data_IF_091586003873
#
_entry.id   IF_091586003873
#
_cell.length_a   1.000
_cell.length_b   1.000
_cell.length_c   1.000
_cell.angle_alpha   90.00
_cell.angle_beta   90.00
_cell.angle_gamma   90.00
#
_symmetry.space_group_name_H-M   'P 1'
#
loop_
_entity.id
_entity.type
_entity.pdbx_description
1 polymer ?
#
# COMPACT_ATOMS: atom_id res chain seq x y z
N UNK A 1 -14.17 13.99 -7.74
CA UNK A 1 -14.88 12.93 -8.01
C UNK A 1 -15.31 12.27 -9.52
N UNK A 2 -16.08 12.45 -10.06
CA UNK A 2 -16.41 12.45 -11.44
C UNK A 2 -15.13 13.09 -12.50
N UNK A 3 -15.05 14.33 -12.13
CA UNK A 3 -14.31 15.17 -13.25
C UNK A 3 -12.69 14.49 -12.93
N UNK A 4 -11.95 14.36 -11.94
CA UNK A 4 -10.79 13.54 -12.09
C UNK A 4 -10.90 12.05 -12.81
N UNK A 5 -12.21 11.40 -12.40
CA UNK A 5 -11.90 9.96 -13.04
C UNK A 5 -12.47 10.10 -14.80
N UNK A 6 -13.10 11.15 -14.60
CA UNK A 6 -13.25 11.52 -16.19
C UNK A 6 -12.31 11.82 -17.11
N UNK A 7 -11.65 12.19 -16.33
CA UNK A 7 -9.87 12.83 -17.16
C UNK A 7 -9.14 11.58 -17.30
N UNK A 8 -8.73 10.48 -16.34
CA UNK A 8 -8.11 9.65 -16.46
C UNK A 8 -8.45 8.53 -17.54
N UNK A 9 -9.68 8.31 -17.38
CA UNK A 9 -10.38 8.03 -18.82
C UNK A 9 -10.49 8.22 -19.63
N UNK A 10 -10.64 9.24 -20.30
CA UNK A 10 -10.16 9.96 -21.32
C UNK A 10 -8.95 9.85 -22.14
N UNK A 11 -7.78 10.44 -20.66
CA UNK A 11 -6.68 9.78 -21.64
C UNK A 11 -6.31 7.82 -21.28
N UNK A 12 -6.63 7.28 -20.79
CA UNK A 12 -7.12 5.64 -21.07
C UNK A 12 -7.18 5.36 -22.27
N UNK A 13 -8.57 6.12 -22.93
CA UNK A 13 -9.55 5.92 -24.18
C UNK A 13 -8.15 5.92 -25.01
N UNK A 14 -7.59 7.45 -25.04
CA UNK A 14 -6.88 7.86 -26.48
C UNK A 14 -5.83 6.80 -26.32
N UNK A 15 -5.22 6.17 -25.58
CA UNK A 15 -3.87 5.36 -25.38
C UNK A 15 -4.36 4.04 -26.00
N UNK A 16 -5.54 3.54 -25.62
CA UNK A 16 -6.16 2.28 -25.99
C UNK A 16 -6.79 2.57 -27.96
N UNK A 17 -7.15 3.32 -27.85
CA UNK A 17 -7.85 3.55 -29.66
C UNK A 17 -6.70 4.01 -30.19
N UNK A 18 -5.47 4.02 -29.99
CA UNK A 18 -3.94 4.69 -30.65
C UNK A 18 -3.63 2.93 -30.99
N UNK A 19 -3.96 2.20 -31.68
CA UNK A 19 -3.82 0.55 -31.80
C UNK A 19 -2.13 0.78 -32.70
N UNK A 20 -1.91 1.76 -33.28
CA UNK A 20 -0.34 1.70 -34.05
C UNK A 20 1.04 1.91 -33.26
N UNK A 21 0.65 2.70 -32.27
CA UNK A 21 1.31 2.15 -30.91
C UNK A 21 1.75 1.10 -29.74
N UNK A 22 0.40 0.33 -30.16
CA UNK A 22 0.76 -0.52 -29.32
C UNK A 22 1.49 -1.97 -29.59
N UNK A 23 2.74 -2.19 -28.54
CA UNK A 23 3.20 -3.01 -28.41
C UNK A 23 2.61 -4.64 -27.96
N UNK A 24 3.56 -5.10 -28.96
CA UNK A 24 2.53 -6.86 -28.23
C UNK A 24 3.70 -7.26 -27.46
N UNK A 25 2.88 -7.63 -26.46
CA UNK A 25 3.63 -8.46 -24.82
C UNK A 25 3.94 -9.96 -25.77
N UNK A 26 5.55 -9.83 -25.50
CA UNK A 26 5.83 -11.54 -25.67
C UNK A 26 6.99 -11.71 -24.88
N UNK A 27 7.12 -13.14 -24.41
CA UNK A 27 8.58 -13.52 -23.94
C UNK A 27 8.33 -14.48 -22.71
N UNK A 28 8.78 -15.05 -21.87
CA UNK A 28 8.72 -15.69 -20.68
C UNK A 28 7.85 -14.74 -19.57
N UNK A 29 7.49 -15.69 -18.74
CA UNK A 29 6.18 -15.58 -17.44
C UNK A 29 7.05 -16.09 -16.30
N UNK A 30 7.95 -15.43 -15.34
CA UNK A 30 8.13 -15.29 -14.46
C UNK A 30 8.25 -14.48 -12.85
N UNK A 31 8.15 -15.34 -11.89
CA UNK A 31 7.89 -14.63 -10.57
C UNK A 31 8.65 -14.35 -9.68
N UNK A 32 8.95 -13.97 -8.56
CA UNK A 32 9.54 -13.70 -7.31
C UNK A 32 8.73 -13.28 -6.59
N UNK A 33 8.54 -13.64 -5.01
CA UNK A 33 8.01 -13.26 -3.97
C UNK A 33 9.02 -13.10 -2.75
N UNK A 34 8.66 -12.63 -1.84
CA UNK A 34 9.56 -12.05 -0.05
C UNK A 34 8.24 -11.68 0.91
N UNK A 35 8.28 -12.28 2.10
CA UNK A 35 8.25 -11.80 2.84
C UNK A 35 9.23 -10.72 4.19
N UNK A 36 8.77 -9.78 3.78
CA UNK A 36 10.16 -8.59 4.50
C UNK A 36 10.12 -8.87 6.25
N UNK A 37 10.80 -9.21 6.68
CA UNK A 37 10.94 -8.98 8.14
C UNK A 37 11.73 -7.94 8.40
N UNK A 38 10.50 -6.97 9.36
CA UNK A 38 11.47 -5.64 9.67
C UNK A 38 12.33 -5.42 11.02
N UNK A 39 12.42 -7.07 11.90
CA UNK A 39 13.32 -6.81 12.68
C UNK A 39 14.67 -7.46 12.46
N UNK A 40 14.83 -7.90 11.43
CA UNK A 40 15.85 -8.72 11.34
C UNK A 40 16.84 -8.30 9.68
N UNK A 41 15.66 -7.64 9.26
CA UNK A 41 16.30 -7.03 7.48
C UNK A 41 17.77 -6.40 7.75
N UNK A 42 18.62 -6.54 7.33
CA UNK A 42 20.03 -5.96 7.42
C UNK A 42 20.57 -6.01 5.70
N UNK A 43 20.30 -4.89 4.93
CA UNK A 43 21.22 -4.60 2.94
C UNK A 43 21.83 -4.18 3.60
N UNK A 44 22.77 -4.08 2.06
CA UNK A 44 24.11 -3.55 1.48
C UNK A 44 23.46 -2.20 0.91
N UNK A 45 23.54 -0.97 1.37
CA UNK A 45 22.89 0.40 0.77
C UNK A 45 24.02 1.51 0.01
N UNK A 46 23.88 1.82 -0.75
CA UNK A 46 24.96 2.79 -1.43
C UNK A 46 24.75 4.01 -0.98
N UNK A 47 25.07 4.97 0.03
CA UNK A 47 24.50 5.91 0.35
C UNK A 47 25.71 7.15 -0.39
N UNK A 48 24.37 7.99 -1.41
CA UNK A 48 24.94 8.83 -2.12
C UNK A 48 25.75 10.05 -1.97
N UNK A 49 25.35 10.46 -0.56
CA UNK A 49 25.97 11.74 0.60
C UNK A 49 27.46 11.40 0.58
N UNK A 50 27.81 9.83 1.38
CA UNK A 50 28.83 9.63 1.44
C UNK A 50 30.08 9.26 0.50
N UNK A 51 29.52 8.48 -0.62
CA UNK A 51 30.07 7.55 -1.90
C UNK A 51 30.42 6.35 -1.27
N UNK A 52 29.58 6.08 -0.10
CA UNK A 52 30.44 4.40 0.91
C UNK A 52 29.10 3.28 0.40
N UNK A 53 28.92 2.22 0.42
CA UNK A 53 28.28 1.14 0.82
C UNK A 53 28.24 0.78 2.35
N UNK A 54 27.16 1.08 2.68
CA UNK A 54 26.45 1.08 4.46
C UNK A 54 25.93 0.07 4.72
N UNK A 55 25.48 -0.67 5.71
CA UNK A 55 24.73 -1.72 6.06
C UNK A 55 23.43 -0.73 6.46
N UNK A 56 22.37 -1.39 6.30
CA UNK A 56 20.86 -0.26 6.61
C UNK A 56 20.16 -1.86 6.89
N UNK A 57 19.59 -0.72 8.33
CA UNK A 57 18.19 -1.74 8.82
C UNK A 57 16.92 -0.75 8.76
N UNK A 58 15.93 -2.12 9.10
CA UNK A 58 14.57 -1.57 9.72
C UNK A 58 14.34 -0.90 10.54
N UNK A 59 13.82 -0.04 11.25
CA UNK A 59 13.24 0.32 12.15
C UNK A 59 11.77 -1.06 12.90
N UNK A 60 11.85 -0.51 14.13
CA UNK A 60 10.35 -1.21 14.82
C UNK A 60 9.31 -0.14 14.49
N UNK A 61 8.19 -0.79 13.58
CA UNK A 61 6.92 0.31 13.80
C UNK A 61 6.55 1.08 14.61
N UNK A 62 6.75 2.08 13.86
CA UNK A 62 6.26 3.58 14.42
C UNK A 62 5.64 5.06 13.66
N UNK A 63 4.72 5.33 14.12
CA UNK A 63 3.85 6.62 13.51
C UNK A 63 4.67 7.56 14.17
N UNK A 64 4.46 8.67 14.12
CA UNK A 64 4.73 9.91 14.20
C UNK A 64 3.79 10.88 14.41
N UNK A 65 4.24 12.12 15.08
CA UNK A 65 2.89 12.73 15.79
C UNK A 65 1.95 13.96 14.46
N UNK A 66 2.75 14.09 13.46
CA UNK A 66 1.89 14.65 12.27
C UNK A 66 0.94 13.46 11.68
N UNK A 67 1.01 12.24 11.66
CA UNK A 67 0.26 11.50 11.30
C UNK A 67 -1.30 11.34 11.86
N UNK A 68 -0.92 12.05 13.41
CA UNK A 68 -2.00 11.66 13.64
C UNK A 68 -3.11 13.28 14.34
N UNK A 69 -2.92 14.39 13.44
CA UNK A 69 -3.02 15.87 13.39
C UNK A 69 -4.26 16.25 14.21
N UNK A 70 -5.19 14.99 14.22
CA UNK A 70 -6.50 15.57 14.48
C UNK A 70 -6.98 14.41 15.72
N UNK A 71 -6.57 12.94 15.80
CA UNK A 71 -6.54 11.77 16.19
C UNK A 71 -6.19 11.36 17.36
N UNK A 72 -5.55 11.24 18.74
CA UNK A 72 -4.84 10.38 19.14
C UNK A 72 -5.82 9.00 19.88
N UNK A 73 -5.98 7.40 18.84
CA UNK A 73 -6.45 6.52 19.40
C UNK A 73 -5.79 6.10 20.91
N UNK A 74 -6.36 6.34 21.69
CA UNK A 74 -6.74 5.49 22.99
C UNK A 74 -7.50 4.04 23.24
N UNK A 75 -6.92 3.04 23.78
CA UNK A 75 -7.36 2.05 24.35
C UNK A 75 -6.90 0.22 23.35
N UNK A 76 -7.89 -0.48 23.83
CA UNK A 76 -7.42 -1.76 23.14
C UNK A 76 -7.45 -1.79 21.73
N UNK A 77 -8.21 -1.49 21.25
CA UNK A 77 -8.32 -1.44 19.35
C UNK A 77 -6.98 -0.52 18.93
N UNK A 78 -6.04 0.57 19.41
CA UNK A 78 -4.87 1.04 19.22
C UNK A 78 -4.15 0.07 19.36
N UNK A 79 -3.85 -1.17 20.05
CA UNK A 79 -2.98 -1.88 20.32
C UNK A 79 -2.90 -2.92 19.31
N UNK A 80 -4.06 -3.60 18.91
CA UNK A 80 -4.37 -4.24 17.64
C UNK A 80 -4.13 -3.54 16.50
N UNK A 81 -4.73 -2.65 16.14
CA UNK A 81 -4.25 -1.23 14.89
C UNK A 81 -2.66 -1.48 14.81
N UNK A 82 -2.04 -1.07 15.86
CA UNK A 82 -0.24 -1.20 16.16
C UNK A 82 0.31 -2.25 15.88
N UNK A 83 -0.37 -4.01 16.29
CA UNK A 83 0.18 -5.32 16.08
C UNK A 83 -0.03 -5.87 14.98
N UNK A 84 -1.05 -5.26 13.77
CA UNK A 84 -1.23 -5.08 12.63
C UNK A 84 -0.26 -4.55 11.80
N UNK A 85 0.17 -3.50 12.07
CA UNK A 85 1.31 -2.94 11.37
C UNK A 85 2.64 -3.48 11.40
N UNK A 86 2.77 -4.27 12.16
CA UNK A 86 3.68 -5.15 12.69
C UNK A 86 3.85 -6.23 12.16
N UNK A 87 3.01 -6.31 10.60
CA UNK A 87 3.17 -7.82 10.33
C UNK A 87 4.17 -7.91 8.93
N UNK A 88 5.05 -8.58 8.72
CA UNK A 88 5.70 -8.99 7.41
C UNK A 88 5.10 -8.34 6.02
N UNK A 89 6.06 -7.43 5.41
CA UNK A 89 5.76 -6.64 4.47
C UNK A 89 5.22 -7.80 3.20
N UNK A 90 4.59 -7.96 2.51
CA UNK A 90 4.58 -8.97 1.51
C UNK A 90 4.83 -7.99 -0.11
N UNK A 91 6.29 -8.41 -0.62
CA UNK A 91 6.85 -7.93 -2.00
C UNK A 91 6.99 -8.93 -2.48
N UNK A 92 6.68 -8.50 -4.08
CA UNK A 92 6.14 -9.12 -4.96
C UNK A 92 6.74 -8.43 -6.11
N UNK A 93 7.63 -9.52 -6.93
CA UNK A 93 7.72 -9.15 -8.73
C UNK A 93 7.22 -9.89 -9.42
N UNK A 94 6.81 -9.68 -10.59
CA UNK A 94 6.02 -10.26 -11.98
C UNK A 94 6.86 -10.18 -13.25
N UNK A 95 6.96 -10.92 -13.85
CA UNK A 95 7.27 -10.49 -15.17
C UNK A 95 6.97 -11.25 -15.84
N UNK A 96 6.14 -10.62 -17.22
CA UNK A 96 5.68 -10.98 -18.69
C UNK A 96 6.44 -10.54 -19.74
N UNK A 97 7.53 -11.35 -20.40
CA UNK A 97 7.96 -11.16 -21.50
C UNK A 97 8.70 -9.53 -20.81
N UNK A 98 8.26 -8.81 -21.92
CA UNK A 98 8.50 -7.01 -21.63
C UNK A 98 8.17 -6.48 -20.85
N UNK A 99 7.41 -6.39 -19.45
CA UNK A 99 6.58 -6.05 -19.08
C UNK A 99 6.82 -6.38 -17.61
N UNK A 100 7.27 -5.97 -16.61
CA UNK A 100 7.30 -6.09 -15.35
C UNK A 100 6.70 -5.25 -14.34
N UNK A 101 5.86 -5.77 -13.63
CA UNK A 101 5.32 -5.78 -12.59
C UNK A 101 5.54 -5.91 -11.10
N UNK A 102 6.09 -4.82 -10.35
CA UNK A 102 6.33 -4.64 -9.30
C UNK A 102 5.23 -4.20 -8.17
N UNK A 103 5.18 -5.56 -7.37
CA UNK A 103 3.61 -4.93 -6.52
C UNK A 103 4.60 -4.69 -4.91
N UNK A 104 3.95 -3.94 -4.41
CA UNK A 104 4.21 -3.27 -2.72
C UNK A 104 3.17 -2.61 -2.07
N UNK A 105 3.06 -3.34 -0.93
CA UNK A 105 2.07 -3.11 0.12
C UNK A 105 1.79 -1.78 0.70
N UNK A 106 3.11 -0.73 0.18
CA UNK A 106 2.92 0.50 0.59
C UNK A 106 2.72 2.01 -0.61
N UNK A 107 2.13 2.98 -0.21
CA UNK A 107 2.45 3.89 -0.70
C UNK A 107 3.33 4.53 -1.04
N UNK A 108 3.99 4.56 -1.76
CA UNK A 108 5.37 5.37 -2.72
C UNK A 108 4.83 6.78 -2.46
N UNK A 109 5.77 8.07 -2.20
CA UNK A 109 6.15 9.33 -3.34
C UNK A 109 6.36 8.97 -4.22
N UNK A 110 6.32 10.08 -5.07
CA UNK A 110 6.98 9.88 -6.50
C UNK A 110 8.44 9.69 -6.36
N UNK A 111 9.31 10.45 -5.69
CA UNK A 111 10.84 10.11 -5.82
C UNK A 111 11.33 8.77 -4.96
N UNK A 112 10.01 8.00 -4.09
CA UNK A 112 10.61 6.83 -3.62
C UNK A 112 10.18 5.87 -4.74
N UNK A 113 9.56 6.16 -5.27
CA UNK A 113 9.34 5.43 -6.22
C UNK A 113 9.86 5.44 -7.77
N UNK A 114 10.46 6.52 -8.20
CA UNK A 114 11.05 6.65 -8.78
C UNK A 114 12.56 5.89 -8.77
N UNK A 115 13.31 6.18 -7.45
CA UNK A 115 14.15 5.45 -7.23
C UNK A 115 14.31 3.60 -7.20
N UNK A 116 12.91 3.30 -6.69
CA UNK A 116 13.19 1.95 -6.87
C UNK A 116 12.88 1.60 -8.87
N UNK A 117 12.30 2.11 -8.69
CA UNK A 117 12.06 2.15 -10.83
C UNK A 117 13.23 2.04 -11.16
N UNK A 118 14.59 2.86 -11.33
CA UNK A 118 15.54 3.02 -11.69
C UNK A 118 16.36 1.75 -11.10
N UNK A 119 16.45 1.65 -10.29
CA UNK A 119 16.99 0.64 -9.94
C UNK A 119 16.45 -1.00 -10.57
N UNK A 120 15.44 -1.28 -10.81
CA UNK A 120 15.45 -2.39 -11.07
C UNK A 120 15.10 -2.13 -12.66
N UNK A 121 15.39 -0.54 -13.25
CA UNK A 121 15.73 -0.21 -14.73
C UNK A 121 17.06 -1.15 -14.97
N UNK A 122 18.00 -1.15 -14.63
CA UNK A 122 19.67 -1.36 -14.95
C UNK A 122 19.36 -2.80 -14.73
N UNK A 123 18.56 -3.56 -14.28
CA UNK A 123 18.37 -5.11 -14.20
C UNK A 123 17.91 -5.40 -15.80
N UNK A 124 16.75 -4.65 -15.75
CA UNK A 124 15.57 -4.92 -16.68
C UNK A 124 15.37 -3.47 -17.68
N UNK A 125 16.37 -3.18 -18.69
CA UNK A 125 16.56 -2.04 -19.02
C UNK A 125 15.56 -1.98 -20.26
N UNK A 126 15.09 -2.89 -21.11
CA UNK A 126 14.13 -2.59 -22.32
C UNK A 126 12.77 -2.59 -21.57
N UNK A 127 12.59 -3.22 -20.48
CA UNK A 127 11.13 -3.73 -19.19
C UNK A 127 10.38 -2.81 -19.58
N UNK A 128 8.65 -2.72 -19.68
CA UNK A 128 8.29 -1.46 -19.27
C UNK A 128 7.52 -2.00 -17.61
N UNK A 129 8.05 -1.17 -17.09
CA UNK A 129 8.01 -1.18 -15.55
C UNK A 129 6.91 -0.62 -15.00
N UNK A 130 6.15 -1.47 -14.56
CA UNK A 130 4.70 -0.95 -13.50
C UNK A 130 4.85 -0.89 -12.06
N UNK A 131 4.75 0.26 -11.29
CA UNK A 131 5.12 0.31 -9.70
C UNK A 131 3.78 -0.17 -9.54
N UNK A 132 3.19 -0.89 -9.00
CA UNK A 132 1.65 -0.91 -8.73
C UNK A 132 1.79 -1.36 -6.69
N UNK A 133 1.87 0.10 -6.26
CA UNK A 133 1.21 0.01 -4.70
C UNK A 133 0.06 -0.41 -4.31
N UNK A 134 0.14 -0.53 -3.13
CA UNK A 134 -0.97 -0.90 -2.10
C UNK A 134 -1.55 -2.52 -2.84
N UNK A 135 -0.20 -3.10 -3.20
CA UNK A 135 -0.50 -4.65 -3.53
C UNK A 135 -0.29 -5.37 -2.23
N UNK A 136 -1.09 -6.87 -1.94
CA UNK A 136 -0.86 -8.07 -1.45
C UNK A 136 -1.22 -7.24 0.67
N UNK A 137 -1.03 -5.99 1.21
CA UNK A 137 -0.98 -5.88 2.34
C UNK A 137 -0.46 -4.19 2.26
N UNK A 138 -1.15 -3.54 3.71
CA UNK A 138 -1.35 -2.06 3.73
C UNK A 138 0.44 -1.51 4.93
N UNK A 139 1.12 -0.95 4.32
CA UNK A 139 2.21 -0.55 5.20
C UNK A 139 2.27 0.71 5.60
N UNK A 140 1.18 1.81 4.93
CA UNK A 140 1.24 2.93 5.08
C UNK A 140 2.80 3.70 3.72
N UNK A 141 2.77 4.60 4.42
CA UNK A 141 3.73 5.69 3.55
C UNK A 141 5.19 4.89 3.48
N UNK A 142 5.94 5.16 1.87
CA UNK A 142 6.98 4.90 1.71
C UNK A 142 7.47 6.15 1.64
N UNK A 143 8.81 6.76 1.81
CA UNK A 143 9.39 8.25 1.31
C UNK A 143 11.48 8.04 1.28
N UNK A 144 11.54 8.60 0.46
CA UNK A 144 13.49 8.93 0.54
C UNK A 144 13.65 9.00 1.81
N UNK A 145 14.69 9.28 1.87
CA UNK A 145 15.54 9.86 3.30
C UNK A 145 15.46 11.25 3.52
N UNK A 146 15.65 11.66 2.43
CA UNK A 146 15.30 13.12 2.69
C UNK A 146 14.28 13.60 2.77
N UNK A 147 12.64 13.38 2.49
CA UNK A 147 11.23 13.75 2.71
C UNK A 147 11.26 12.68 3.78
N UNK A 148 11.61 11.74 4.68
CA UNK A 148 11.91 11.39 5.63
C UNK A 148 11.92 11.89 7.11
N UNK A 149 12.75 13.19 6.55
CA UNK A 149 13.74 13.77 7.23
C UNK A 149 12.58 15.51 8.14
N UNK A 150 12.40 15.31 6.41
CA UNK A 150 11.45 16.63 6.94
C UNK A 150 10.08 16.70 7.34
N UNK A 151 9.71 15.45 8.40
CA UNK A 151 8.74 15.04 8.88
C UNK A 151 6.99 15.71 8.74
N UNK A 152 6.87 15.65 7.34
CA UNK A 152 5.95 15.53 6.94
C UNK A 152 4.61 14.64 7.03
N UNK A 153 3.22 14.39 6.22
CA UNK A 153 2.93 13.21 6.59
C UNK A 153 3.09 11.72 6.58
N UNK A 154 3.81 11.77 5.02
CA UNK A 154 4.18 10.73 4.47
C UNK A 154 5.38 10.22 5.18
N UNK A 155 6.48 11.17 5.66
CA UNK A 155 7.82 11.15 6.03
C UNK A 155 7.18 10.44 7.58
N UNK A 156 6.54 10.90 8.52
CA UNK A 156 5.99 10.39 9.70
C UNK A 156 5.01 9.43 9.57
N UNK A 157 4.20 8.78 8.29
CA UNK A 157 3.76 7.55 8.10
C UNK A 157 4.97 6.78 7.40
N UNK A 158 6.04 7.17 7.22
CA UNK A 158 7.12 5.62 6.99
C UNK A 158 7.18 4.91 7.99
N UNK A 159 6.67 4.05 8.51
CA UNK A 159 6.66 3.22 9.71
C UNK A 159 8.03 2.41 10.23
N UNK A 160 8.49 2.02 9.42
CA UNK A 160 9.78 1.28 9.31
C UNK A 160 10.82 2.05 9.29
N UNK A 161 11.15 3.78 9.56
CA UNK A 161 11.60 4.60 9.63
C UNK A 161 12.85 5.19 8.30
N UNK A 162 14.21 5.41 8.52
CA UNK A 162 14.45 6.18 7.21
C UNK A 162 15.11 5.56 6.12
N UNK A 163 15.22 4.24 6.25
CA UNK A 163 15.65 3.33 5.44
C UNK A 163 14.61 2.29 4.98
N UNK A 164 13.29 2.63 5.00
CA UNK A 164 12.17 1.60 4.41
C UNK A 164 12.30 1.76 2.80
N UNK A 165 12.62 3.14 2.06
CA UNK A 165 12.55 3.08 0.57
C UNK A 165 14.16 2.19 -0.08
N UNK A 166 15.44 2.40 0.47
CA UNK A 166 16.39 1.60 1.00
C UNK A 166 16.45 -0.04 0.79
N UNK A 167 15.60 0.20 1.65
CA UNK A 167 15.68 -1.45 1.71
C UNK A 167 14.84 -2.13 0.85
N UNK A 168 13.18 -1.67 0.60
CA UNK A 168 12.60 -2.58 -0.60
C UNK A 168 13.48 -2.34 -1.89
N UNK A 169 14.38 -1.03 -1.95
CA UNK A 169 14.86 -1.24 -3.40
C UNK A 169 15.77 -2.31 -3.66
N UNK A 170 16.44 -2.13 -2.54
CA UNK A 170 17.35 -3.80 -2.61
C UNK A 170 16.44 -4.81 -2.59
N UNK A 171 15.55 -5.38 -1.68
CA UNK A 171 14.75 -6.87 -2.42
C UNK A 171 13.71 -6.77 -3.66
N UNK A 172 13.57 -5.26 -4.20
CA UNK A 172 13.00 -5.43 -5.42
C UNK A 172 13.89 -5.71 -6.93
N UNK A 173 14.88 -5.28 -6.32
CA UNK A 173 15.97 -5.12 -7.30
C UNK A 173 17.01 -6.57 -7.10
N UNK A 174 16.57 -7.16 -6.36
CA UNK A 174 17.28 -9.34 -5.99
C UNK A 174 16.17 -9.56 -6.61
N UNK A 175 15.06 -9.39 -6.15
CA UNK A 175 13.59 -9.96 -6.74
C UNK A 175 13.88 -10.68 -8.63
N UNK A 176 13.56 -8.97 -8.78
CA UNK A 176 14.00 -8.73 -10.49
C UNK A 176 15.31 -9.29 -10.94
N UNK A 177 16.64 -9.79 -10.16
CA UNK A 177 17.44 -10.10 -10.84
C UNK A 177 17.47 -11.78 -11.26
N UNK A 178 16.76 -12.26 -9.32
CA UNK A 178 16.79 -14.11 -9.50
C UNK A 178 15.78 -14.07 -10.55
N UNK A 179 14.66 -13.36 -10.76
CA UNK A 179 13.48 -13.72 -12.67
C UNK A 179 13.90 -13.80 -13.22
N UNK A 180 15.00 -12.55 -13.56
CA UNK A 180 16.06 -12.85 -14.99
C UNK A 180 17.16 -13.56 -15.37
N UNK A 181 17.65 -13.72 -13.55
CA UNK A 181 18.25 -15.06 -14.39
C UNK A 181 17.68 -16.53 -14.18
N UNK A 182 16.99 -16.84 -13.81
CA UNK A 182 16.00 -17.93 -14.01
C UNK A 182 16.49 -18.52 -12.95
N UNK A 183 16.48 -18.09 -11.76
CA UNK A 183 17.16 -18.48 -10.52
C UNK A 183 16.05 -17.91 -9.49
N UNK A 184 14.41 -17.75 -9.40
CA UNK A 184 13.77 -17.49 -8.48
C UNK A 184 13.60 -17.92 -6.83
N UNK A 185 14.19 -18.90 -6.86
CA UNK A 185 14.66 -19.94 -5.63
C UNK A 185 16.03 -19.31 -5.19
N UNK A 186 16.56 -18.51 -5.64
CA UNK A 186 17.42 -17.71 -4.28
C UNK A 186 16.76 -16.60 -3.57
N UNK A 187 15.79 -15.77 -3.68
CA UNK A 187 14.42 -15.14 -2.74
C UNK A 187 14.43 -16.38 -1.89
N UNK A 188 14.74 -15.77 -0.67
CA UNK A 188 13.86 -16.77 0.30
C UNK A 188 12.61 -16.37 0.57
N UNK A 189 11.71 -17.06 1.21
CA UNK A 189 10.30 -17.17 1.57
C UNK A 189 10.02 -16.14 2.63
N UNK A 190 10.87 -16.07 3.57
CA UNK A 190 10.55 -14.91 4.73
C UNK A 190 9.59 -15.21 5.79
N UNK A 191 9.22 -14.27 7.06
CA UNK A 191 8.75 -15.38 7.77
C UNK A 191 6.90 -15.27 7.53
N UNK A 192 5.88 -16.31 7.80
CA UNK A 192 5.34 -16.98 7.53
C UNK A 192 4.22 -15.42 8.42
N UNK A 193 3.07 -14.03 7.57
CA UNK A 193 2.88 -13.76 8.33
C UNK A 193 1.57 -14.18 9.40
N UNK A 194 1.68 -13.77 10.75
CA UNK A 194 0.41 -14.22 11.17
C UNK A 194 -0.98 -13.99 10.85
N UNK A 195 -1.85 -15.14 11.39
CA UNK A 195 -3.18 -15.17 11.03
C UNK A 195 -3.93 -13.74 11.29
N UNK A 196 -4.72 -13.11 10.76
CA UNK A 196 -5.47 -12.03 11.07
C UNK A 196 -6.81 -12.52 12.09
N UNK A 197 -7.64 -13.55 11.57
CA UNK A 197 -8.42 -14.29 12.28
C UNK A 197 -8.21 -14.68 13.65
N UNK A 198 -7.19 -15.14 13.68
CA UNK A 198 -6.28 -15.35 15.13
C UNK A 198 -5.65 -13.80 16.12
N UNK A 199 -5.77 -13.02 15.24
CA UNK A 199 -5.53 -11.78 16.15
C UNK A 199 -6.47 -10.79 16.88
N UNK A 200 -8.17 -11.02 15.62
CA UNK A 200 -9.53 -10.45 15.89
C UNK A 200 -10.08 -11.47 16.45
N UNK A 201 -9.94 -13.13 17.08
CA UNK A 201 -11.12 -13.76 17.52
C UNK A 201 -11.69 -13.45 18.63
N UNK A 202 -10.57 -12.33 19.59
CA UNK A 202 -11.18 -11.64 20.82
C UNK A 202 -12.14 -10.33 21.35
N UNK A 203 -11.98 -9.60 19.74
CA UNK A 203 -12.70 -8.61 19.88
C UNK A 203 -13.99 -8.53 19.20
N UNK A 204 -14.15 -9.44 18.34
CA UNK A 204 -15.59 -9.94 17.67
C UNK A 204 -16.90 -10.48 18.49
N UNK A 205 -16.85 -9.57 19.58
CA UNK A 205 -18.21 -10.04 20.63
C UNK A 205 -19.86 -10.53 19.41
N UNK A 206 -20.62 -11.09 20.35
CA UNK A 206 -21.12 -11.36 19.02
C UNK A 206 -22.47 -9.92 18.74
N UNK A 207 -22.71 -10.25 17.78
CA UNK A 207 -23.27 -8.88 17.26
C UNK A 207 -24.31 -8.88 18.29
N UNK A 208 -24.47 -6.98 18.54
CA UNK A 208 -25.59 -6.44 19.04
C UNK A 208 -26.43 -6.66 18.11
N UNK A 209 -27.61 -7.80 18.36
CA UNK A 209 -29.34 -7.92 18.22
C UNK A 209 -29.79 -6.17 18.25
N UNK A 210 -29.75 -5.57 17.13
CA UNK A 210 -30.60 -4.25 17.17
C UNK A 210 -32.03 -3.98 17.07
N UNK A 211 -32.33 -4.11 18.63
CA UNK A 211 -34.02 -4.24 19.46
C UNK A 211 -34.24 -2.89 18.11
N UNK A 212 -35.37 -3.66 18.01
CA UNK A 212 -36.31 -2.69 17.03
C UNK A 212 -37.04 -1.63 18.17
N UNK A 213 -36.64 -0.37 17.92
CA UNK A 213 -37.44 0.41 19.15
C UNK A 213 -38.85 0.65 18.77
N UNK A 214 -40.07 -0.27 19.66
CA UNK A 214 -41.04 -0.45 19.49
C UNK A 214 -42.06 0.83 19.49
N UNK A 215 -42.85 1.32 18.07
CA UNK A 215 -43.31 2.37 17.88
C UNK A 215 -42.51 2.82 16.34
N UNK A 216 -41.33 2.55 16.04
CA UNK A 216 -40.61 3.11 14.94
C UNK A 216 -41.28 2.57 13.36
N UNK A 217 -42.03 2.93 12.37
CA UNK A 217 -42.62 2.69 11.13
C UNK A 217 -41.26 3.26 10.26
N UNK A 218 -40.59 2.05 9.42
CA UNK A 218 -39.51 2.82 8.99
C UNK A 218 -40.30 2.98 7.47
N UNK A 219 -40.64 3.76 7.14
CA UNK A 219 -41.21 4.21 5.55
C UNK A 219 -40.40 4.21 4.54
N UNK A 220 -40.18 3.38 3.83
CA UNK A 220 -39.61 2.92 2.31
C UNK A 220 -39.96 3.69 1.66
N UNK A 221 -39.44 5.43 1.51
CA UNK A 221 -40.09 6.24 0.33
C UNK A 221 -40.18 6.34 -0.92
N UNK A 222 -41.32 5.48 -1.47
CA UNK A 222 -41.29 5.60 -2.92
C UNK A 222 -40.79 6.97 -3.56
N UNK A 223 -39.87 6.78 -4.58
CA UNK A 223 -39.73 8.05 -5.15
C UNK A 223 -41.25 9.02 -5.89
N UNK A 224 -41.66 9.72 -6.00
CA UNK A 224 -43.03 10.27 -6.31
C UNK A 224 -42.61 10.37 -8.11
N UNK A 225 -44.07 9.63 -8.64
CA UNK A 225 -43.99 9.78 -10.03
C UNK A 225 -43.40 10.91 -10.68
N UNK A 226 -42.06 10.58 -10.90
CA UNK A 226 -41.23 12.06 -11.82
C UNK A 226 -39.74 12.29 -11.37
N UNK A 227 -39.66 11.85 -9.92
CA UNK A 227 -38.37 12.52 -9.33
C UNK A 227 -37.53 11.51 -8.99
N UNK A 228 -36.29 11.93 -9.27
CA UNK A 228 -35.04 10.56 -8.81
C UNK A 228 -35.16 10.51 -6.69
N UNK A 229 -35.38 9.73 -6.39
CA UNK A 229 -35.20 9.59 -4.73
C UNK A 229 -33.99 9.48 -4.24
N UNK A 230 -34.43 10.84 -3.48
CA UNK A 230 -33.27 11.62 -2.68
C UNK A 230 -34.03 11.05 -0.77
N UNK A 231 -32.81 10.95 -0.26
CA UNK A 231 -33.11 10.57 1.06
C UNK A 231 -33.28 11.15 2.26
N UNK A 232 -34.71 11.98 2.18
CA UNK A 232 -34.93 13.25 3.12
C UNK A 232 -34.10 11.96 4.10
N UNK A 233 -33.72 12.63 5.04
CA UNK A 233 -34.04 11.98 7.04
C UNK A 233 -34.72 13.63 7.78
N UNK A 234 -35.75 12.80 8.41
CA UNK A 234 -37.12 13.92 9.22
C UNK A 234 -36.20 14.34 10.33
N UNK A 235 -36.51 15.90 10.04
CA UNK A 235 -36.11 16.84 10.89
C UNK A 235 -35.76 16.20 12.75
N UNK A 236 -36.27 15.15 12.93
CA UNK A 236 -36.13 14.61 14.35
C UNK A 236 -34.39 14.24 14.36
N UNK A 237 -33.78 13.86 13.14
CA UNK A 237 -32.42 13.90 12.96
C UNK A 237 -31.33 14.70 13.76
N UNK A 238 -31.95 16.10 14.29
CA UNK A 238 -31.14 17.24 14.60
C UNK A 238 -30.89 16.73 16.26
N UNK A 239 -30.60 15.03 16.76
CA UNK A 239 -30.39 15.37 18.12
C UNK A 239 -29.20 13.57 18.32
N UNK A 240 -27.65 14.47 18.32
CA UNK A 240 -26.41 14.21 18.99
C UNK A 240 -25.64 15.20 19.01
N UNK A 241 -25.94 16.10 20.19
CA UNK A 241 -24.69 16.91 20.67
C UNK A 241 -24.14 16.04 20.74
N UNK A 242 -22.96 16.01 20.32
CA UNK A 242 -21.49 15.59 20.82
C UNK A 242 -21.15 16.65 22.27
N UNK A 243 -21.20 16.19 23.43
CA UNK A 243 -20.55 16.73 24.32
C UNK A 243 -19.03 15.45 24.43
#
# INVERSE_FOLDING_TARGET
MRYAAERQLVHTKDLCDSVQNHQKVTGSIGYAHHFVDVDVENVPHFNETSGEVEQVWLCQAAMGVAYFKEFYPKGELWKIIRDLIKVPSDEMYFRLGSVSLVGFPGEFTIMAGRQVFRHIQTVVPDSHIILAGLTNNYINYVTTPQEYDTKNYEGVATIFGRNTVPVVTYWMTQMATAVVELAPERIPDGPTPPSFLDLVRAEIGPWVIGRSTPGLEYVLRTPEAGGRSTLDLPEYARFAGIR
#
